data_IF_548557967577
#
_entry.id   IF_548557967577
#
_cell.length_a   1.000
_cell.length_b   1.000
_cell.length_c   1.000
_cell.angle_alpha   90.00
_cell.angle_beta   90.00
_cell.angle_gamma   90.00
#
_symmetry.space_group_name_H-M   'P 1'
#
loop_
_entity.id
_entity.type
_entity.pdbx_description
1 polymer ?
#
# COMPACT_ATOMS: atom_id res chain seq x y z
N UNK A 1 -25.38 14.81 2.22
CA UNK A 1 -24.85 13.30 2.24
C UNK A 1 -23.52 13.52 1.28
N UNK A 2 -22.46 13.43 1.68
CA UNK A 2 -21.42 13.13 0.67
C UNK A 2 -21.54 11.39 0.62
N UNK A 3 -21.61 11.88 -1.47
CA UNK A 3 -21.18 10.50 -1.41
C UNK A 3 -20.43 9.24 -1.68
N UNK A 4 -20.62 8.11 -1.10
CA UNK A 4 -19.29 7.29 -1.04
C UNK A 4 -18.88 7.04 -2.18
N UNK A 5 -16.87 7.08 -2.92
CA UNK A 5 -16.57 7.01 -4.00
C UNK A 5 -17.28 5.26 -4.65
N UNK A 6 -17.08 4.93 -5.49
CA UNK A 6 -17.39 3.63 -5.54
C UNK A 6 -15.92 2.72 -6.28
N UNK A 7 -15.03 2.55 -5.33
CA UNK A 7 -13.76 1.94 -5.87
C UNK A 7 -13.47 0.73 -5.10
N UNK A 8 -14.10 0.42 -4.24
CA UNK A 8 -13.84 -1.12 -2.99
C UNK A 8 -14.66 -2.15 -3.38
N UNK A 9 -14.75 -2.98 -3.92
CA UNK A 9 -15.69 -3.86 -3.49
C UNK A 9 -15.83 -4.23 -1.98
N UNK A 10 -16.56 -3.51 -1.40
CA UNK A 10 -16.91 -4.10 -0.09
C UNK A 10 -17.12 -5.10 0.25
N UNK A 11 -15.87 -5.87 1.23
CA UNK A 11 -16.54 -7.20 0.68
C UNK A 11 -16.87 -7.14 2.31
N UNK A 12 -17.87 -7.63 2.65
CA UNK A 12 -19.02 -7.68 3.68
C UNK A 12 -18.76 -8.53 5.33
N UNK A 13 -17.22 -9.60 5.22
CA UNK A 13 -17.14 -10.73 6.06
C UNK A 13 -15.70 -10.07 6.04
N UNK A 14 -14.92 -8.84 5.39
CA UNK A 14 -13.56 -8.52 6.29
C UNK A 14 -14.13 -7.40 7.08
N UNK A 15 -12.81 -7.46 8.45
CA UNK A 15 -12.76 -6.97 9.53
C UNK A 15 -11.31 -5.87 9.20
N UNK A 16 -11.29 -4.76 9.54
CA UNK A 16 -9.85 -4.06 9.87
C UNK A 16 -9.49 -4.94 10.91
N UNK A 17 -9.78 -5.64 11.51
CA UNK A 17 -8.59 -7.00 12.60
C UNK A 17 -8.43 -7.97 12.42
N UNK A 18 -8.97 -8.18 10.66
CA UNK A 18 -8.37 -9.52 9.88
C UNK A 18 -7.03 -9.24 10.00
N UNK A 19 -6.23 -10.51 9.70
CA UNK A 19 -5.48 -10.34 9.36
C UNK A 19 -4.96 -10.35 7.71
N UNK A 20 -3.74 -9.24 7.69
CA UNK A 20 -3.57 -8.35 6.74
C UNK A 20 -1.57 -8.76 6.15
N UNK A 21 -2.10 -8.71 5.20
CA UNK A 21 -0.67 -8.53 4.12
C UNK A 21 -0.56 -6.48 3.88
N UNK A 22 0.65 -6.28 4.59
CA UNK A 22 0.97 -4.75 4.53
C UNK A 22 2.38 -4.81 3.17
N UNK A 23 1.62 -4.61 2.22
CA UNK A 23 2.74 -4.91 0.68
C UNK A 23 3.10 -3.31 0.70
N UNK A 24 4.39 -3.41 0.38
CA UNK A 24 4.86 -2.10 -0.18
C UNK A 24 6.10 -2.36 -0.67
N UNK A 25 6.57 -1.28 -1.76
CA UNK A 25 8.13 -1.22 -2.60
C UNK A 25 8.91 -2.15 -1.78
N UNK A 26 9.50 -0.75 -1.33
CA UNK A 26 10.53 -0.80 -0.18
C UNK A 26 10.39 -0.32 1.34
N UNK A 27 11.58 -0.85 2.59
CA UNK A 27 11.46 -0.40 3.51
C UNK A 27 11.19 1.36 3.53
N UNK A 28 12.06 1.85 2.69
CA UNK A 28 12.29 3.12 3.05
C UNK A 28 10.72 4.11 2.35
N UNK A 29 9.97 3.58 1.86
CA UNK A 29 9.22 4.20 0.69
C UNK A 29 8.11 4.62 1.30
N UNK A 30 8.00 4.14 2.37
CA UNK A 30 6.24 3.86 2.89
C UNK A 30 5.70 4.89 4.13
N UNK A 31 4.86 5.44 4.00
CA UNK A 31 4.86 6.57 5.23
C UNK A 31 3.62 4.98 5.94
N UNK A 32 4.38 4.72 7.15
CA UNK A 32 3.87 3.15 8.40
C UNK A 32 3.52 4.05 9.46
N UNK A 33 4.50 5.40 10.25
CA UNK A 33 3.85 6.35 11.30
C UNK A 33 2.92 6.98 11.05
N UNK A 34 1.99 6.41 12.06
CA UNK A 34 0.14 7.61 13.02
C UNK A 34 -0.33 7.78 11.75
N UNK A 35 -0.51 6.33 10.59
CA UNK A 35 -1.55 5.63 10.02
C UNK A 35 -1.98 4.80 10.34
N UNK A 36 -3.65 5.07 11.31
CA UNK A 36 -4.38 4.52 11.80
C UNK A 36 -4.52 3.26 10.79
N UNK A 37 -5.21 2.58 9.93
CA UNK A 37 -5.21 1.15 9.38
C UNK A 37 -4.24 0.33 9.16
N UNK A 38 -2.62 1.37 9.08
CA UNK A 38 -1.36 0.30 9.77
C UNK A 38 -1.51 -0.06 10.72
N UNK A 39 -1.66 0.65 11.58
CA UNK A 39 -1.58 -0.01 13.20
C UNK A 39 -2.86 -0.63 13.70
N UNK A 40 -3.92 -0.35 13.30
CA UNK A 40 -5.03 -1.61 12.68
C UNK A 40 -4.63 -2.66 12.30
N UNK A 41 -3.70 -2.84 11.84
CA UNK A 41 -3.67 -4.36 10.78
C UNK A 41 -2.17 -4.65 11.78
N UNK A 42 -1.49 -3.78 12.05
CA UNK A 42 -0.19 -4.36 13.35
C UNK A 42 -0.19 -4.72 14.55
N UNK A 43 -1.85 -4.64 14.97
CA UNK A 43 -2.42 -4.98 16.17
C UNK A 43 -2.41 -6.47 16.28
N UNK A 44 -2.50 -7.30 14.82
CA UNK A 44 -3.07 -8.63 14.54
C UNK A 44 -1.47 -9.25 14.22
N UNK A 45 -1.36 -10.58 15.27
CA UNK A 45 -0.61 -11.20 15.33
C UNK A 45 -0.13 -11.37 14.15
N UNK A 46 -0.83 -11.86 13.01
CA UNK A 46 -0.80 -12.92 11.78
C UNK A 46 -0.33 -12.03 10.74
N UNK A 47 -0.27 -10.60 10.88
CA UNK A 47 -0.14 -9.67 9.89
C UNK A 47 1.31 -9.62 9.73
N UNK A 48 1.73 -9.96 8.62
CA UNK A 48 2.83 -9.72 7.76
C UNK A 48 3.44 -8.45 7.38
N UNK A 49 4.70 -8.16 7.11
CA UNK A 49 4.98 -6.73 6.16
C UNK A 49 5.51 -7.72 5.03
N UNK A 50 5.51 -7.51 3.71
CA UNK A 50 5.63 -7.94 2.73
C UNK A 50 6.56 -6.48 1.60
N UNK A 51 8.01 -6.70 1.67
CA UNK A 51 8.95 -5.75 0.66
C UNK A 51 9.10 -6.30 -0.65
N UNK A 52 8.71 -5.90 -1.84
CA UNK A 52 9.12 -6.16 -3.63
C UNK A 52 10.56 -6.34 -3.47
N UNK A 53 11.20 -4.93 -3.06
CA UNK A 53 12.22 -4.85 -3.61
C UNK A 53 13.07 -4.45 -2.14
N UNK A 54 14.80 -4.84 -2.24
CA UNK A 54 15.70 -4.44 -1.10
C UNK A 54 16.85 -3.46 -1.73
N UNK A 55 16.12 -2.76 -3.07
CA UNK A 55 17.22 -1.87 -3.68
C UNK A 55 17.82 -0.64 -2.89
N UNK A 56 18.56 -0.64 -2.25
CA UNK A 56 19.35 0.75 -1.63
C UNK A 56 18.73 0.26 -0.04
N UNK A 57 17.93 -0.59 0.38
CA UNK A 57 17.61 -0.64 1.90
C UNK A 57 18.76 -1.49 2.39
N UNK A 58 19.03 -0.93 3.13
CA UNK A 58 20.91 -1.71 4.01
C UNK A 58 19.26 -2.58 5.74
N UNK A 59 20.35 -3.29 6.02
CA UNK A 59 19.74 -3.97 7.62
C UNK A 59 18.76 -3.25 8.65
N UNK A 60 20.00 -1.63 8.63
CA UNK A 60 19.86 -1.16 9.48
C UNK A 60 18.33 -0.39 9.20
N UNK A 61 17.53 -0.29 7.45
CA UNK A 61 16.33 0.74 7.29
C UNK A 61 15.28 -0.34 7.67
N UNK A 62 15.65 -1.57 7.58
CA UNK A 62 14.54 -2.82 8.18
C UNK A 62 14.38 -2.91 9.26
N UNK A 63 15.61 -2.66 10.31
CA UNK A 63 15.08 -2.52 11.72
C UNK A 63 14.70 -1.44 11.71
N UNK A 64 14.82 0.00 11.14
CA UNK A 64 14.18 1.13 11.72
C UNK A 64 12.51 1.17 11.52
N UNK A 65 12.60 0.21 10.38
CA UNK A 65 11.43 0.28 9.60
C UNK A 65 10.33 -0.86 10.96
N UNK A 66 10.74 -1.29 11.10
CA UNK A 66 10.34 -2.70 12.27
C UNK A 66 10.39 -1.37 13.92
N UNK A 67 11.58 -0.54 14.01
CA UNK A 67 11.23 0.14 14.97
C UNK A 67 9.97 1.10 15.11
N UNK A 68 10.18 1.76 13.58
CA UNK A 68 8.48 2.70 13.37
C UNK A 68 7.84 2.40 13.79
N UNK A 69 6.92 0.87 13.13
CA UNK A 69 5.76 0.14 13.52
C UNK A 69 6.05 -0.21 15.17
N UNK A 70 6.92 0.00 16.03
CA UNK A 70 6.48 -0.52 17.03
C UNK A 70 6.52 -1.58 17.93
N UNK A 71 6.46 -2.22 16.46
CA UNK A 71 5.66 -4.03 16.59
C UNK A 71 7.39 -4.89 16.35
N UNK A 72 8.19 -5.30 17.72
CA UNK A 72 9.24 -6.38 17.17
C UNK A 72 9.19 -7.80 16.65
N UNK A 73 8.18 -8.21 16.83
CA UNK A 73 7.68 -9.19 16.57
C UNK A 73 6.93 -9.79 15.07
N UNK A 74 6.71 -8.77 14.32
CA UNK A 74 5.96 -8.54 13.04
C UNK A 74 7.28 -9.72 11.58
N UNK A 75 6.45 -10.74 11.17
CA UNK A 75 7.37 -11.41 9.93
C UNK A 75 7.31 -10.23 9.27
N UNK A 76 8.69 -9.44 8.71
CA UNK A 76 9.13 -8.77 7.54
C UNK A 76 9.56 -9.95 6.60
N UNK A 77 9.24 -9.81 5.52
CA UNK A 77 9.69 -10.23 4.38
C UNK A 77 10.51 -9.37 3.22
N UNK A 78 11.47 -9.79 2.94
CA UNK A 78 12.00 -9.18 1.48
C UNK A 78 11.99 -9.59 0.11
N UNK A 79 11.59 -10.04 -0.88
CA UNK A 79 11.74 -10.58 -2.20
C UNK A 79 13.05 -10.27 -2.85
N UNK A 80 13.82 -9.14 -2.91
CA UNK A 80 15.17 -8.75 -3.59
C UNK A 80 14.36 -8.85 -4.59
N UNK A 81 13.90 -8.01 -5.50
CA UNK A 81 13.04 -7.77 -6.89
C UNK A 81 13.84 -6.42 -7.25
N UNK A 82 14.34 -6.44 -8.26
CA UNK A 82 14.93 -4.94 -8.95
C UNK A 82 13.80 -4.19 -8.78
N UNK A 83 14.04 -2.91 -8.91
CA UNK A 83 12.86 -1.71 -9.04
C UNK A 83 12.46 -1.37 -10.39
N UNK A 84 13.86 -1.59 -11.24
CA UNK A 84 13.58 -1.96 -12.77
C UNK A 84 12.42 -3.37 -13.10
N UNK A 85 12.47 -4.65 -12.34
CA UNK A 85 11.58 -6.05 -12.78
C UNK A 85 10.28 -5.16 -12.12
N UNK A 86 9.81 -4.22 -12.00
CA UNK A 86 8.34 -3.56 -11.62
C UNK A 86 8.05 -2.83 -12.58
N UNK A 87 8.85 -2.91 -13.97
CA UNK A 87 8.36 -2.41 -14.86
C UNK A 87 8.07 -3.32 -15.90
N UNK A 88 8.50 -4.80 -15.95
CA UNK A 88 8.36 -5.88 -16.84
C UNK A 88 6.79 -6.49 -16.70
N UNK A 89 6.14 -6.98 -17.41
CA UNK A 89 4.71 -7.44 -17.49
C UNK A 89 4.47 -8.68 -16.50
N UNK A 90 5.94 -9.88 -16.99
CA UNK A 90 6.22 -11.22 -16.93
C UNK A 90 6.50 -10.98 -15.35
N UNK A 91 7.12 -10.30 -14.96
CA UNK A 91 7.72 -10.09 -13.49
C UNK A 91 6.88 -9.73 -12.43
N UNK A 92 6.01 -8.85 -13.19
CA UNK A 92 4.89 -8.19 -12.00
C UNK A 92 3.95 -9.45 -11.87
N UNK A 93 3.96 -10.35 -12.88
CA UNK A 93 3.16 -11.30 -12.95
C UNK A 93 3.67 -12.70 -12.01
N UNK A 94 4.44 -12.74 -12.08
CA UNK A 94 5.70 -14.14 -11.10
C UNK A 94 5.52 -13.34 -10.12
N UNK A 95 5.77 -12.41 -9.32
CA UNK A 95 5.30 -11.09 -8.34
C UNK A 95 4.18 -11.34 -7.51
N UNK A 96 2.73 -11.33 -8.93
CA UNK A 96 1.65 -11.34 -7.82
C UNK A 96 1.81 -13.06 -7.69
N UNK A 97 1.79 -13.60 -8.53
CA UNK A 97 1.68 -15.27 -7.76
C UNK A 97 2.58 -15.62 -6.89
N UNK A 98 3.67 -14.88 -6.21
CA UNK A 98 4.75 -15.26 -5.04
C UNK A 98 3.85 -14.23 -3.96
N UNK A 99 2.89 -13.12 -3.92
CA UNK A 99 2.07 -12.36 -2.86
C UNK A 99 0.95 -13.08 -3.33
N UNK A 100 -0.03 -13.55 -3.88
CA UNK A 100 -1.33 -15.07 -3.93
C UNK A 100 -0.60 -15.93 -2.91
N UNK A 101 0.36 -16.77 -3.26
CA UNK A 101 0.75 -17.91 -2.51
C UNK A 101 1.20 -17.56 -0.91
N UNK A 102 1.59 -16.24 -0.18
CA UNK A 102 1.67 -16.23 0.85
C UNK A 102 0.54 -15.81 1.87
N UNK A 103 -0.78 -15.01 0.82
CA UNK A 103 -2.24 -14.32 1.47
C UNK A 103 -2.82 -15.75 1.32
N UNK A 104 -2.55 -17.02 0.92
CA UNK A 104 -3.08 -18.31 1.26
C UNK A 104 -2.35 -19.29 2.32
N UNK A 105 -1.32 -18.70 1.78
CA UNK A 105 -0.83 -19.66 3.10
C UNK A 105 -0.51 -19.35 4.62
N UNK A 106 -1.11 -18.28 4.46
CA UNK A 106 -1.22 -17.61 5.89
C UNK A 106 -2.84 -16.90 6.05
N UNK A 107 -3.58 -17.83 5.39
CA UNK A 107 -5.06 -17.38 5.47
C UNK A 107 -5.09 -15.58 5.73
N UNK A 108 -4.36 -14.53 4.79
CA UNK A 108 -4.91 -13.39 5.01
C UNK A 108 -6.55 -12.58 4.32
N UNK A 109 -6.87 -12.01 4.95
CA UNK A 109 -8.01 -11.37 3.68
C UNK A 109 -7.75 -10.16 3.56
N UNK A 110 -6.77 -9.47 4.00
CA UNK A 110 -6.57 -7.98 3.22
C UNK A 110 -5.33 -7.70 3.02
N UNK A 111 -4.85 -6.94 1.91
CA UNK A 111 -4.06 -6.49 1.33
C UNK A 111 -4.01 -5.16 1.88
N UNK A 112 -2.83 -4.39 2.54
CA UNK A 112 -3.02 -2.82 3.16
C UNK A 112 -1.56 -2.49 2.56
N UNK A 113 -1.87 -1.30 1.69
CA UNK A 113 -0.63 -0.45 0.71
C UNK A 113 -0.39 0.21 1.34
N UNK A 114 0.77 0.67 2.06
CA UNK A 114 1.24 2.31 2.97
C UNK A 114 0.81 3.11 1.76
N UNK A 115 0.97 4.60 1.69
CA UNK A 115 1.33 5.56 0.87
C UNK A 115 2.81 5.58 0.70
N UNK A 116 3.05 6.07 -0.70
CA UNK A 116 4.08 5.43 -1.69
C UNK A 116 4.53 7.07 -2.45
N UNK A 117 3.89 8.01 -1.95
CA UNK A 117 3.99 9.39 -2.52
C UNK A 117 5.71 10.28 -2.31
N UNK A 118 6.55 9.64 -1.46
CA UNK A 118 7.68 10.42 -1.35
C UNK A 118 8.49 9.68 -2.08
N UNK A 119 8.14 8.29 -2.81
CA UNK A 119 9.17 7.72 -3.44
C UNK A 119 8.66 7.60 -5.56
N UNK A 120 7.83 8.75 -5.16
CA UNK A 120 7.41 8.97 -6.95
C UNK A 120 6.48 7.89 -7.29
N UNK A 121 5.61 8.55 -8.01
CA UNK A 121 3.50 8.02 -8.22
C UNK A 121 3.98 6.52 -8.87
N UNK A 122 4.93 5.94 -10.07
CA UNK A 122 5.20 5.04 -10.32
C UNK A 122 5.33 3.51 -9.43
N UNK A 123 5.82 3.87 -8.22
CA UNK A 123 6.41 2.82 -7.33
C UNK A 123 4.89 2.70 -6.57
N UNK A 124 3.84 3.67 -6.23
CA UNK A 124 2.56 3.27 -5.53
C UNK A 124 1.48 2.60 -7.09
N UNK A 125 1.78 2.84 -8.39
CA UNK A 125 0.62 2.07 -9.43
C UNK A 125 1.85 0.48 -9.72
N UNK A 126 2.49 0.45 -9.76
CA UNK A 126 3.49 -0.76 -9.71
C UNK A 126 2.74 -2.04 -8.25
N UNK A 127 2.78 -1.09 -7.26
CA UNK A 127 2.08 -2.30 -6.16
C UNK A 127 0.65 -2.56 -5.74
N UNK A 128 -0.03 -1.66 -5.83
CA UNK A 128 -1.47 -1.55 -6.47
C UNK A 128 -1.89 -2.74 -7.87
N UNK A 129 -0.58 -2.71 -8.98
CA UNK A 129 -1.00 -3.27 -9.93
C UNK A 129 -0.86 -5.03 -9.39
N UNK A 130 0.33 -4.74 -8.90
CA UNK A 130 0.54 -6.83 -8.07
C UNK A 130 -0.23 -6.99 -7.27
N UNK A 131 -1.05 -6.11 -6.61
CA UNK A 131 -1.73 -6.65 -5.31
C UNK A 131 -3.14 -6.69 -5.75
N UNK A 132 -3.62 -6.08 -6.88
CA UNK A 132 -4.81 -6.86 -7.95
C UNK A 132 -4.36 -8.21 -8.58
N UNK A 133 -3.63 -8.58 -9.22
CA UNK A 133 -3.46 -9.28 -9.48
C UNK A 133 -3.28 -10.30 -8.61
N UNK A 134 -2.44 -10.71 -7.43
CA UNK A 134 -2.60 -11.13 -5.84
C UNK A 134 -3.80 -11.62 -5.98
N UNK A 135 -4.99 -10.45 -5.62
CA UNK A 135 -6.11 -10.71 -5.17
C UNK A 135 -6.78 -11.22 -6.48
N UNK A 136 -6.84 -11.32 -7.16
CA UNK A 136 -7.93 -12.39 -8.22
C UNK A 136 -7.51 -13.79 -7.89
N UNK A 137 -7.28 -14.03 -6.70
CA UNK A 137 -7.23 -15.90 -6.61
C UNK A 137 -7.77 -15.75 -5.48
N UNK A 138 -8.83 -15.25 -4.77
CA UNK A 138 -9.27 -15.31 -3.69
C UNK A 138 -10.18 -13.71 -2.73
N UNK A 139 -11.59 -13.45 -2.41
CA UNK A 139 -11.77 -12.75 -2.50
C UNK A 139 -11.36 -12.02 -1.31
N UNK A 140 -9.92 -11.33 -1.39
CA UNK A 140 -9.50 -10.55 -0.66
C UNK A 140 -9.71 -8.96 -0.86
N UNK A 141 -10.04 -8.03 0.53
CA UNK A 141 -10.27 -6.52 0.51
C UNK A 141 -8.67 -6.03 -0.24
N UNK A 142 -8.42 -5.24 -0.68
CA UNK A 142 -7.19 -3.99 -0.78
C UNK A 142 -7.67 -2.82 -0.23
N UNK A 143 -6.94 -2.42 0.42
CA UNK A 143 -7.44 -1.24 0.98
C UNK A 143 -5.69 -0.67 0.93
N UNK A 144 -5.72 0.62 -0.10
CA UNK A 144 -4.38 1.37 -0.10
C UNK A 144 -5.03 2.76 0.38
N UNK A 145 -4.03 3.41 0.61
CA UNK A 145 -3.54 4.25 1.43
C UNK A 145 -2.91 5.75 0.97
N UNK A 146 -2.14 5.18 -0.24
CA UNK A 146 -1.97 6.38 -1.93
C UNK A 146 -2.91 7.66 -1.85
N UNK A 147 -2.83 8.45 -1.83
CA UNK A 147 -4.16 9.27 -1.73
C UNK A 147 -4.45 9.34 -3.22
N UNK A 148 -6.09 9.04 -3.39
CA UNK A 148 -6.56 9.23 -4.95
C UNK A 148 -5.99 10.52 -5.36
N UNK A 149 -5.43 10.81 -7.02
CA UNK A 149 -4.94 11.66 -7.56
C UNK A 149 -6.02 12.24 -8.18
N UNK A 150 -6.86 12.62 -7.37
CA UNK A 150 -8.31 13.40 -7.73
C UNK A 150 -8.52 14.51 -6.27
N UNK A 151 -7.21 15.90 -6.18
CA UNK A 151 -7.90 16.89 -6.18
C UNK A 151 -6.25 18.03 -6.15
N UNK A 152 -5.40 17.65 -6.99
CA UNK A 152 -4.48 18.73 -7.48
C UNK A 152 -5.47 20.09 -7.78
N UNK A 153 -6.24 20.51 -7.37
CA UNK A 153 -6.72 22.34 -7.36
C UNK A 153 -5.31 22.68 -7.60
N UNK A 154 -5.62 23.03 -8.81
CA UNK A 154 -3.80 24.19 -8.87
C UNK A 154 -4.60 25.33 -7.99
N UNK A 155 -3.63 25.67 -6.47
CA UNK A 155 -3.37 27.14 -6.48
C UNK A 155 -2.65 27.93 -7.55
N UNK A 156 -4.13 28.85 -7.88
CA UNK A 156 -3.20 29.94 -8.19
C UNK A 156 -3.95 30.11 -10.29
N UNK A 157 -5.22 30.86 -10.10
CA UNK A 157 -5.25 31.55 -11.16
C UNK A 157 -6.88 32.19 -10.88
N UNK A 158 -6.33 33.82 -10.76
CA UNK A 158 -7.39 34.67 -11.36
C UNK A 158 -8.03 35.37 -10.08
N UNK A 159 -7.48 36.88 -9.68
CA UNK A 159 -8.22 37.28 -9.00
C UNK A 159 -9.41 38.37 -10.51
N UNK A 160 -10.72 37.91 -10.13
CA UNK A 160 -11.58 38.69 -10.99
C UNK A 160 -12.77 39.31 -10.00
N UNK A 161 -12.69 40.88 -10.58
CA UNK A 161 -12.80 42.16 -9.75
C UNK A 161 -14.27 42.03 -9.52
N UNK A 162 -14.54 42.13 -8.15
CA UNK A 162 -16.03 42.73 -8.15
C UNK A 162 -15.91 44.25 -8.37
N UNK A 163 -15.76 44.57 -9.34
CA UNK A 163 -16.23 46.55 -9.62
C UNK A 163 -17.98 46.07 -9.26
N UNK A 164 -18.37 46.89 -8.68
CA UNK A 164 -19.91 47.19 -8.18
C UNK A 164 -19.72 48.29 -8.23
N UNK A 165 -20.13 49.24 -9.28
CA UNK A 165 -21.55 50.55 -9.35
C UNK A 165 -22.05 51.12 -10.83
N UNK A 166 -23.26 51.33 -10.67
CA UNK A 166 -23.59 52.17 -10.00
C UNK A 166 -25.67 51.48 -9.87
#
# INVERSE_FOLDING_TARGET
>A
MPLSDPLTPFNPGVSDTDPALILMLRPDCALIEGVAPIHTALSHRSTQILCLSNDGSSEDTLRELLARTGMPHLNLTVLAFGVSDLDDPQQKTAIARVVAHRIRALHLRRIVIPDHSACGGTACAAVQHIARLASLTGGIEIQSLAQPAAMALPEGAGAVASKALP
#
